data_IF_690680655850
#
_entry.id   IF_690680655850
#
_cell.length_a   1.000
_cell.length_b   1.000
_cell.length_c   1.000
_cell.angle_alpha   90.00
_cell.angle_beta   90.00
_cell.angle_gamma   90.00
#
_symmetry.space_group_name_H-M   'P 1'
#
loop_
_entity.id
_entity.type
_entity.pdbx_description
1 polymer ?
#
# COMPACT_ATOMS: atom_id res chain seq x y z
N UNK A 1 -45.35 1.04 38.18
CA UNK A 1 -46.68 1.23 37.42
C UNK A 1 -46.60 0.06 35.98
N UNK A 2 -46.95 -0.99 35.54
CA UNK A 2 -46.77 -1.76 34.66
C UNK A 2 -48.17 -1.59 33.48
N UNK A 3 -47.45 -1.21 32.82
CA UNK A 3 -48.54 -0.50 31.62
C UNK A 3 -49.37 -2.10 30.86
N UNK A 4 -50.89 -2.04 30.51
CA UNK A 4 -51.26 -3.21 30.16
C UNK A 4 -51.04 -3.63 28.86
N UNK A 5 -50.96 -4.36 28.25
CA UNK A 5 -50.56 -4.95 26.91
C UNK A 5 -52.08 -4.14 26.01
N UNK A 6 -53.17 -3.58 25.89
CA UNK A 6 -54.13 -3.23 25.15
C UNK A 6 -53.80 -1.88 25.08
N UNK A 7 -53.18 -1.31 26.04
CA UNK A 7 -53.17 0.29 26.35
C UNK A 7 -52.48 0.93 25.74
N UNK A 8 -53.24 2.47 25.22
CA UNK A 8 -52.32 2.66 24.05
C UNK A 8 -50.59 3.21 24.26
N UNK A 9 -49.48 3.26 23.50
CA UNK A 9 -48.24 2.82 23.71
C UNK A 9 -47.32 3.86 23.98
N UNK A 10 -46.71 4.03 25.37
CA UNK A 10 -46.22 5.52 25.28
C UNK A 10 -45.35 6.02 25.04
N UNK A 11 -44.90 5.78 23.94
CA UNK A 11 -44.06 6.31 22.43
C UNK A 11 -44.64 7.06 21.97
N UNK A 12 -46.01 7.52 22.03
CA UNK A 12 -46.59 8.45 21.52
C UNK A 12 -47.22 7.93 19.87
N UNK A 13 -46.93 6.60 19.61
CA UNK A 13 -47.28 6.04 18.32
C UNK A 13 -49.03 6.10 17.94
N UNK A 14 -49.71 6.53 18.86
CA UNK A 14 -51.27 5.65 19.33
C UNK A 14 -51.76 4.83 19.04
N UNK A 15 -50.89 3.60 18.53
CA UNK A 15 -51.11 2.55 18.42
C UNK A 15 -50.95 1.10 19.99
N UNK A 16 -52.06 0.20 19.95
CA UNK A 16 -51.90 -0.26 21.21
C UNK A 16 -50.31 -1.19 21.86
N UNK A 17 -49.59 -0.79 22.84
CA UNK A 17 -48.62 -1.47 23.34
C UNK A 17 -48.14 -2.77 22.81
N UNK A 18 -49.28 -3.85 23.04
CA UNK A 18 -48.76 -4.95 22.39
C UNK A 18 -48.52 -5.14 20.36
N UNK A 19 -49.50 -4.21 19.72
CA UNK A 19 -48.94 -3.78 18.17
C UNK A 19 -47.57 -2.57 18.27
N UNK A 20 -46.77 -2.32 19.06
CA UNK A 20 -46.32 -1.43 19.07
C UNK A 20 -44.50 -1.69 19.43
N UNK A 21 -43.81 -1.17 20.68
CA UNK A 21 -43.20 -0.83 21.35
C UNK A 21 -43.12 -2.23 21.83
N UNK A 22 -44.23 -3.16 22.36
CA UNK A 22 -43.85 -4.72 22.97
C UNK A 22 -43.57 -5.54 21.96
N UNK A 23 -43.51 -4.94 20.39
CA UNK A 23 -43.15 -6.15 19.49
C UNK A 23 -42.07 -5.83 19.28
N UNK A 24 -41.55 -4.27 19.33
CA UNK A 24 -40.30 -3.88 19.27
C UNK A 24 -39.00 -4.68 20.33
N UNK A 25 -39.93 -4.45 21.23
CA UNK A 25 -38.94 -5.02 22.35
C UNK A 25 -39.10 -6.58 22.22
N UNK A 26 -39.73 -7.32 21.94
CA UNK A 26 -40.02 -9.16 21.39
C UNK A 26 -39.06 -9.38 20.39
N UNK A 27 -38.85 -8.29 19.43
CA UNK A 27 -37.68 -8.07 18.10
C UNK A 27 -36.26 -8.27 19.03
N UNK A 28 -36.12 -7.21 19.42
CA UNK A 28 -35.04 -6.67 19.69
C UNK A 28 -34.45 -8.19 21.06
N UNK A 29 -35.26 -8.71 22.08
CA UNK A 29 -35.20 -9.84 22.53
C UNK A 29 -34.73 -11.25 21.53
N UNK A 30 -35.44 -11.66 20.44
CA UNK A 30 -35.41 -12.56 19.27
C UNK A 30 -33.91 -12.37 19.00
N UNK A 31 -33.61 -11.65 18.73
CA UNK A 31 -32.65 -11.10 17.74
C UNK A 31 -31.46 -10.87 19.01
N UNK A 32 -30.99 -10.81 20.45
CA UNK A 32 -29.99 -10.86 21.22
C UNK A 32 -29.92 -12.52 21.00
N UNK A 33 -31.26 -13.26 21.47
CA UNK A 33 -31.45 -14.41 21.71
C UNK A 33 -30.38 -15.65 20.55
N UNK A 34 -30.98 -15.23 19.46
CA UNK A 34 -30.62 -15.90 18.27
C UNK A 34 -28.93 -15.77 18.23
N UNK A 35 -28.31 -14.28 18.47
CA UNK A 35 -26.84 -14.14 18.14
C UNK A 35 -26.50 -14.66 19.85
N UNK A 36 -26.78 -14.94 20.64
CA UNK A 36 -26.01 -15.85 21.93
C UNK A 36 -26.19 -17.11 21.52
N UNK A 37 -27.21 -17.88 20.90
CA UNK A 37 -27.57 -18.97 20.34
C UNK A 37 -25.58 -19.33 19.20
N UNK A 38 -25.89 -18.72 18.54
CA UNK A 38 -25.11 -18.39 17.55
C UNK A 38 -23.52 -18.77 18.29
N UNK A 39 -23.26 -18.07 18.76
CA UNK A 39 -22.12 -17.70 19.68
C UNK A 39 -21.37 -19.43 20.55
N UNK A 40 -22.88 -19.44 20.98
CA UNK A 40 -22.97 -21.03 21.55
C UNK A 40 -22.33 -22.10 20.70
N UNK A 41 -23.32 -22.03 19.72
CA UNK A 41 -23.42 -23.15 18.89
C UNK A 41 -21.47 -23.26 18.00
N UNK A 42 -21.30 -22.03 17.91
CA UNK A 42 -19.81 -21.80 17.24
C UNK A 42 -18.98 -22.04 18.68
N UNK A 43 -19.01 -22.10 19.43
CA UNK A 43 -18.02 -22.42 20.83
C UNK A 43 -17.97 -23.68 20.96
N UNK A 44 -19.36 -24.61 20.68
CA UNK A 44 -18.83 -25.79 20.79
C UNK A 44 -18.69 -26.53 19.64
N UNK A 45 -18.77 -25.92 18.61
CA UNK A 45 -18.35 -26.70 17.38
C UNK A 45 -16.69 -26.26 17.27
N UNK A 46 -16.39 -25.61 17.51
CA UNK A 46 -14.71 -24.64 17.81
C UNK A 46 -14.19 -26.21 18.58
N UNK A 47 -14.52 -26.42 19.64
CA UNK A 47 -14.16 -27.67 20.23
C UNK A 47 -14.42 -28.78 20.16
N UNK A 48 -15.41 -29.08 19.16
CA UNK A 48 -15.74 -30.11 18.46
C UNK A 48 -14.25 -30.64 17.42
N UNK A 49 -14.20 -29.48 16.90
CA UNK A 49 -13.14 -29.30 15.71
C UNK A 49 -11.64 -29.82 16.31
N UNK A 50 -11.52 -29.31 17.41
CA UNK A 50 -10.38 -28.97 17.61
C UNK A 50 -10.06 -30.09 18.49
N UNK A 51 -10.71 -31.24 19.25
CA UNK A 51 -10.61 -32.17 19.75
C UNK A 51 -10.58 -33.53 18.57
N UNK A 52 -11.26 -32.68 18.13
CA UNK A 52 -11.14 -33.94 16.62
C UNK A 52 -9.80 -34.36 15.98
N UNK A 53 -8.98 -32.97 15.93
CA UNK A 53 -8.05 -33.16 15.52
C UNK A 53 -6.89 -33.99 16.54
N UNK A 54 -6.82 -33.12 17.78
CA UNK A 54 -5.97 -34.07 19.05
C UNK A 54 -6.06 -35.26 19.09
N UNK A 55 -7.31 -36.49 18.71
CA UNK A 55 -7.69 -37.36 18.85
C UNK A 55 -7.27 -38.25 17.33
N UNK A 56 -7.10 -37.35 16.46
CA UNK A 56 -6.48 -37.98 15.12
C UNK A 56 -5.27 -37.80 14.97
N UNK A 57 -4.18 -36.87 15.74
CA UNK A 57 -3.14 -36.81 15.70
C UNK A 57 -2.51 -37.23 16.29
N UNK A 58 -1.18 -38.14 15.60
CA UNK A 58 0.01 -38.61 16.62
C UNK A 58 0.49 -37.88 17.53
N UNK A 59 1.27 -37.92 18.90
CA UNK A 59 1.88 -37.20 19.51
C UNK A 59 2.88 -36.50 18.57
N UNK A 60 3.56 -37.45 17.30
CA UNK A 60 4.67 -36.98 16.45
C UNK A 60 4.32 -35.94 15.74
N UNK A 61 2.68 -35.86 15.27
CA UNK A 61 2.71 -35.16 14.32
C UNK A 61 2.03 -33.79 14.96
N UNK A 62 1.70 -33.48 16.17
CA UNK A 62 1.61 -32.47 16.38
C UNK A 62 2.54 -31.82 17.26
N UNK A 63 4.33 -32.89 17.66
CA UNK A 63 5.10 -32.27 17.93
C UNK A 63 6.19 -31.30 16.11
N UNK A 64 5.56 -31.96 15.11
CA UNK A 64 5.88 -31.71 13.80
C UNK A 64 5.30 -30.05 14.05
N UNK A 65 4.15 -30.43 13.67
CA UNK A 65 3.36 -28.91 13.67
C UNK A 65 3.76 -27.84 14.26
N UNK A 66 3.76 -27.97 15.45
CA UNK A 66 4.34 -27.24 16.77
C UNK A 66 5.96 -26.55 16.10
N UNK A 67 6.90 -26.95 15.61
CA UNK A 67 7.81 -26.93 14.80
C UNK A 67 7.84 -26.09 13.76
N UNK A 68 7.01 -26.51 12.78
CA UNK A 68 6.35 -25.64 11.51
C UNK A 68 5.70 -24.51 11.91
N UNK A 69 4.98 -24.07 12.99
CA UNK A 69 4.39 -22.83 13.33
C UNK A 69 5.42 -21.86 14.03
N UNK A 70 6.28 -22.32 14.77
CA UNK A 70 7.39 -21.89 15.37
C UNK A 70 8.47 -21.64 14.12
N UNK A 71 8.78 -22.15 13.02
CA UNK A 71 9.57 -21.79 11.57
C UNK A 71 8.67 -21.03 10.82
N UNK A 72 7.50 -21.03 10.54
CA UNK A 72 6.84 -19.74 10.05
C UNK A 72 6.42 -18.99 10.66
N UNK A 73 6.71 -18.50 11.91
CA UNK A 73 6.33 -17.39 12.73
C UNK A 73 7.20 -16.48 13.31
N UNK A 74 8.77 -17.41 12.97
CA UNK A 74 10.24 -17.01 13.36
C UNK A 74 9.99 -17.07 14.34
N UNK A 75 9.49 -17.79 15.86
CA UNK A 75 9.75 -18.06 17.34
C UNK A 75 9.34 -16.48 17.61
N UNK A 76 8.32 -15.32 16.64
CA UNK A 76 7.61 -13.64 17.37
C UNK A 76 7.19 -13.84 18.22
N UNK A 77 6.56 -14.54 18.82
CA UNK A 77 4.18 -14.85 18.90
C UNK A 77 4.97 -15.31 20.13
N UNK A 78 4.71 -14.49 21.33
CA UNK A 78 4.47 -14.90 23.03
C UNK A 78 3.99 -15.89 22.93
N UNK A 79 4.11 -16.35 24.31
CA UNK A 79 3.54 -18.13 24.70
C UNK A 79 1.98 -17.73 25.07
N UNK A 80 1.72 -17.00 25.24
CA UNK A 80 0.15 -16.49 25.81
C UNK A 80 -0.91 -16.13 24.45
N UNK A 81 0.26 -16.08 23.44
CA UNK A 81 -0.87 -15.91 22.07
C UNK A 81 -0.84 -17.34 21.53
N UNK A 82 0.30 -17.72 21.91
CA UNK A 82 0.55 -19.50 21.18
C UNK A 82 -0.43 -20.58 21.68
N UNK A 83 -0.89 -20.29 22.73
CA UNK A 83 -2.35 -21.03 23.08
C UNK A 83 -3.42 -20.70 22.47
N UNK A 84 -3.86 -19.41 21.46
CA UNK A 84 -4.75 -19.30 21.15
C UNK A 84 -4.66 -19.50 19.59
N UNK A 85 -3.31 -19.09 18.66
CA UNK A 85 -3.14 -18.92 18.09
C UNK A 85 -2.62 -20.98 17.11
N UNK A 86 -1.96 -21.13 17.82
CA UNK A 86 -1.49 -22.74 17.10
C UNK A 86 -3.08 -23.79 17.32
N UNK A 87 -4.22 -23.63 18.22
CA UNK A 87 -5.42 -24.19 17.57
C UNK A 87 -5.66 -23.95 16.54
N UNK A 88 -5.62 -22.26 15.93
CA UNK A 88 -6.26 -21.85 15.48
C UNK A 88 -5.63 -22.23 13.53
N UNK A 89 -4.07 -22.34 13.94
CA UNK A 89 -3.38 -22.65 12.82
C UNK A 89 -3.48 -24.22 12.52
N UNK A 90 -3.82 -25.01 13.22
CA UNK A 90 -4.02 -26.55 13.13
C UNK A 90 -5.94 -26.70 12.46
N UNK A 91 -7.07 -25.63 12.64
CA UNK A 91 -7.91 -25.60 12.03
C UNK A 91 -8.19 -25.15 10.43
N UNK A 92 -7.61 -23.88 10.53
CA UNK A 92 -8.13 -23.01 9.32
C UNK A 92 -6.40 -22.71 8.46
N UNK A 93 -5.36 -23.26 9.08
CA UNK A 93 -4.11 -22.85 7.74
C UNK A 93 -3.51 -24.21 7.74
N UNK A 94 -3.63 -25.15 8.41
CA UNK A 94 -2.36 -26.39 8.23
C UNK A 94 -3.33 -27.26 7.37
N UNK A 95 -2.50 -27.47 6.26
CA UNK A 95 -3.02 -28.83 5.45
C UNK A 95 -2.32 -30.17 5.86
N UNK A 96 -3.01 -30.99 5.76
CA UNK A 96 -2.73 -32.56 6.32
C UNK A 96 -2.42 -33.62 4.97
N UNK A 97 -1.82 -34.73 5.56
CA UNK A 97 -1.59 -35.48 4.57
C UNK A 97 -2.14 -36.40 3.70
N UNK A 98 -3.84 -36.03 3.79
CA UNK A 98 -4.93 -36.08 2.86
C UNK A 98 -5.42 -34.94 2.37
N UNK A 99 -4.38 -34.23 2.15
CA UNK A 99 -5.04 -32.81 1.52
C UNK A 99 -5.55 -31.74 1.84
N UNK A 100 -6.51 -32.28 2.89
CA UNK A 100 -7.53 -31.04 3.45
C UNK A 100 -6.84 -30.01 4.40
N UNK A 101 -7.37 -29.16 5.12
CA UNK A 101 -7.24 -28.22 6.23
C UNK A 101 -7.80 -28.68 7.12
N UNK A 102 -7.65 -28.74 8.20
CA UNK A 102 -8.49 -28.96 9.86
C UNK A 102 -9.83 -29.15 9.61
N UNK A 103 -10.35 -27.94 9.26
CA UNK A 103 -11.71 -27.39 9.52
C UNK A 103 -12.36 -28.74 8.09
N UNK A 104 -11.84 -28.92 7.21
CA UNK A 104 -12.46 -29.39 5.96
C UNK A 104 -12.56 -30.99 6.32
N UNK A 105 -11.07 -31.40 6.58
CA UNK A 105 -11.18 -32.75 7.07
C UNK A 105 -12.15 -32.96 7.77
N UNK A 106 -12.20 -32.08 9.16
CA UNK A 106 -13.36 -32.47 10.47
C UNK A 106 -14.75 -32.94 9.98
N UNK A 107 -15.35 -31.65 8.67
CA UNK A 107 -15.85 -31.48 7.92
C UNK A 107 -16.69 -32.78 6.88
N UNK A 108 -15.22 -33.33 6.23
CA UNK A 108 -15.65 -34.56 5.78
C UNK A 108 -15.76 -35.69 6.73
N UNK A 109 -15.52 -35.75 7.56
CA UNK A 109 -15.77 -37.04 8.72
C UNK A 109 -16.65 -36.77 9.41
N UNK A 110 -16.98 -35.93 10.39
CA UNK A 110 -17.93 -35.53 11.14
C UNK A 110 -19.05 -35.21 10.77
N UNK A 111 -19.11 -34.21 9.76
CA UNK A 111 -20.73 -33.29 9.35
C UNK A 111 -22.27 -34.50 9.64
N UNK A 112 -21.94 -35.72 9.73
CA UNK A 112 -23.49 -36.59 9.47
C UNK A 112 -23.24 -36.69 11.01
N UNK A 113 -22.61 -36.68 11.98
CA UNK A 113 -23.05 -36.50 13.69
C UNK A 113 -23.11 -35.53 14.07
N UNK A 114 -23.62 -34.66 13.31
CA UNK A 114 -23.25 -33.01 13.59
C UNK A 114 -24.89 -32.30 13.60
N UNK A 115 -25.86 -31.93 14.55
CA UNK A 115 -26.90 -31.03 14.41
C UNK A 115 -26.63 -30.33 13.20
N UNK A 116 -28.18 -29.93 12.84
CA UNK A 116 -28.22 -29.67 11.76
C UNK A 116 -27.34 -27.58 11.67
N UNK A 117 -27.47 -27.14 13.08
CA UNK A 117 -26.94 -26.15 13.28
C UNK A 117 -25.33 -25.74 13.25
N UNK A 118 -24.92 -27.00 13.87
CA UNK A 118 -23.39 -26.96 13.72
C UNK A 118 -22.97 -27.88 12.45
N UNK A 119 -24.28 -28.07 11.40
CA UNK A 119 -23.71 -28.82 10.10
C UNK A 119 -23.58 -27.89 9.25
N UNK A 120 -24.65 -26.56 9.39
CA UNK A 120 -24.18 -25.59 8.53
C UNK A 120 -23.50 -24.51 8.76
N UNK A 121 -22.95 -24.47 9.88
CA UNK A 121 -21.68 -23.47 10.51
C UNK A 121 -20.48 -24.24 10.14
N UNK A 122 -20.14 -25.22 9.92
CA UNK A 122 -19.07 -26.11 9.63
C UNK A 122 -18.73 -26.15 8.30
N UNK A 123 -19.99 -26.27 7.32
CA UNK A 123 -19.60 -26.20 6.42
C UNK A 123 -19.22 -24.47 5.46
N UNK A 124 -19.95 -23.96 6.07
CA UNK A 124 -19.42 -22.02 6.06
C UNK A 124 -18.06 -21.76 6.65
N UNK A 125 -17.31 -22.92 7.63
CA UNK A 125 -16.48 -22.52 7.89
C UNK A 125 -15.36 -23.24 7.07
N UNK A 126 -15.58 -24.52 6.42
CA UNK A 126 -14.63 -25.08 5.20
C UNK A 126 -14.56 -23.92 3.78
N UNK A 127 -15.48 -22.70 4.08
CA UNK A 127 -15.63 -21.68 2.62
C UNK A 127 -14.83 -20.20 2.84
N UNK A 128 -14.52 -19.84 4.14
CA UNK A 128 -14.01 -18.74 4.95
C UNK A 128 -12.69 -18.31 3.97
N UNK A 129 -12.58 -17.17 3.87
CA UNK A 129 -11.50 -16.64 3.37
C UNK A 129 -10.58 -15.57 3.94
N UNK A 130 -9.38 -15.52 3.86
CA UNK A 130 -9.02 -14.46 5.15
C UNK A 130 -8.96 -13.41 4.28
N UNK A 131 -9.73 -12.04 5.13
CA UNK A 131 -9.61 -10.86 4.93
C UNK A 131 -8.39 -9.69 5.88
N UNK A 132 -7.55 -8.90 4.96
CA UNK A 132 -6.95 -8.02 5.44
C UNK A 132 -7.52 -6.32 5.49
N UNK A 133 -8.84 -6.50 6.67
CA UNK A 133 -9.92 -5.48 7.42
C UNK A 133 -9.34 -4.20 7.98
N UNK A 134 -10.05 -3.27 7.86
CA UNK A 134 -9.86 -1.94 8.64
C UNK A 134 -10.77 -1.08 9.05
N UNK A 135 -11.07 -0.52 10.35
CA UNK A 135 -12.13 0.37 10.76
C UNK A 135 -12.34 1.56 9.83
N UNK A 136 -13.31 1.66 9.17
CA UNK A 136 -13.07 3.26 8.16
C UNK A 136 -14.35 3.98 8.77
N UNK A 137 -15.10 3.26 9.80
CA UNK A 137 -16.38 3.96 11.03
C UNK A 137 -16.70 3.51 11.82
N UNK A 138 -17.05 4.60 13.32
CA UNK A 138 -17.23 3.71 14.61
C UNK A 138 -18.72 4.40 14.08
N UNK A 139 -19.81 3.42 14.38
CA UNK A 139 -20.79 3.48 15.12
C UNK A 139 -21.17 2.97 16.41
N UNK A 140 -22.68 3.78 17.34
CA UNK A 140 -22.63 3.07 18.18
C UNK A 140 -22.40 1.48 18.74
N UNK A 141 -22.95 1.08 17.70
CA UNK A 141 -23.35 -0.77 17.94
C UNK A 141 -22.43 -1.73 17.18
N UNK A 142 -21.91 -1.13 16.36
CA UNK A 142 -20.73 -1.74 15.09
C UNK A 142 -19.69 -0.81 14.56
N UNK A 143 -18.59 -1.79 13.74
CA UNK A 143 -17.93 -0.80 13.32
C UNK A 143 -18.07 -0.96 12.18
N UNK A 144 -18.11 -0.39 10.31
CA UNK A 144 -17.88 -0.61 9.30
C UNK A 144 -16.25 -0.70 8.63
N UNK A 145 -15.90 -1.68 8.61
CA UNK A 145 -14.35 -2.60 8.10
C UNK A 145 -14.57 -2.29 6.56
N UNK A 146 -12.98 -2.17 6.35
CA UNK A 146 -13.02 -2.05 4.71
C UNK A 146 -12.39 -2.89 4.52
N UNK A 147 -12.15 -4.23 3.37
CA UNK A 147 -11.25 -4.83 2.99
C UNK A 147 -10.03 -3.99 2.10
N UNK A 148 -9.12 -4.13 2.27
CA UNK A 148 -7.90 -2.80 1.95
C UNK A 148 -7.95 -3.30 0.80
N UNK A 149 -7.26 -5.00 -0.02
CA UNK A 149 -7.40 -5.29 -0.77
C UNK A 149 -8.50 -5.61 -1.58
N UNK A 150 -9.76 -6.55 -1.42
CA UNK A 150 -10.75 -6.03 -2.30
C UNK A 150 -11.42 -4.63 -2.24
N UNK A 151 -11.74 -4.34 -1.70
CA UNK A 151 -12.81 -2.95 -1.89
C UNK A 151 -14.46 -3.04 -0.62
N UNK A 152 -14.05 -4.30 -0.25
CA UNK A 152 -15.30 -5.30 0.33
C UNK A 152 -15.46 -4.53 1.90
N UNK A 153 -16.64 -4.06 2.12
CA UNK A 153 -17.13 -3.61 3.61
C UNK A 153 -17.89 -4.82 4.10
N UNK A 154 -17.78 -4.78 5.47
CA UNK A 154 -17.99 -5.23 5.89
C UNK A 154 -18.82 -4.57 7.50
N UNK A 155 -19.85 -5.21 7.96
CA UNK A 155 -20.95 -4.48 9.28
C UNK A 155 -20.33 -5.28 10.34
N UNK A 156 -19.53 -5.15 10.93
CA UNK A 156 -18.89 -5.47 12.34
C UNK A 156 -19.48 -5.58 13.83
N UNK A 157 -20.45 -6.30 14.61
CA UNK A 157 -21.25 -5.55 15.50
C UNK A 157 -20.48 -5.59 16.59
N UNK A 158 -20.15 -4.81 17.70
CA UNK A 158 -19.61 -4.17 19.18
C UNK A 158 -20.23 -4.98 20.38
N UNK A 159 -20.06 -6.29 20.06
CA UNK A 159 -20.29 -7.71 20.86
C UNK A 159 -18.70 -7.88 21.60
N UNK A 160 -18.44 -7.83 22.83
CA UNK A 160 -17.21 -8.17 23.38
C UNK A 160 -16.65 -9.52 23.02
N UNK A 161 -17.53 -10.54 22.73
CA UNK A 161 -16.82 -11.69 22.16
C UNK A 161 -16.41 -11.82 20.54
N UNK A 162 -17.24 -10.67 19.92
CA UNK A 162 -16.75 -10.45 18.55
C UNK A 162 -15.42 -9.15 18.41
N UNK A 163 -15.51 -8.68 19.02
CA UNK A 163 -14.69 -7.54 18.73
C UNK A 163 -15.35 -6.13 19.98
N UNK A 164 -14.35 -5.75 20.65
CA UNK A 164 -14.23 -4.77 21.26
C UNK A 164 -14.64 -2.98 21.16
N UNK A 165 -15.16 -2.53 22.10
CA UNK A 165 -15.89 -1.16 21.71
C UNK A 165 -14.87 -0.25 21.64
N UNK A 166 -13.19 -0.17 22.10
CA UNK A 166 -12.47 0.58 22.06
C UNK A 166 -11.70 0.59 20.66
N UNK A 167 -11.64 0.25 19.56
CA UNK A 167 -11.38 0.31 18.25
C UNK A 167 -11.37 2.10 17.23
N UNK A 168 -10.54 2.50 17.60
CA UNK A 168 -10.96 3.85 16.34
C UNK A 168 -10.55 3.57 15.09
N UNK A 169 -10.57 4.37 13.91
CA UNK A 169 -10.55 4.76 12.73
C UNK A 169 -9.08 4.47 12.26
N UNK A 170 -8.96 3.20 11.20
CA UNK A 170 -7.80 3.17 10.88
C UNK A 170 -7.10 1.98 11.56
N UNK A 171 -7.72 1.09 12.81
CA UNK A 171 -7.48 -0.43 13.32
C UNK A 171 -7.98 -1.01 12.38
N UNK A 172 -7.07 -1.84 12.42
CA UNK A 172 -7.36 -3.37 11.41
C UNK A 172 -6.56 -4.48 11.86
N UNK A 173 -6.93 -5.52 11.23
CA UNK A 173 -6.67 -7.23 11.34
C UNK A 173 -6.45 -8.01 10.07
N UNK A 174 -5.87 -8.83 10.24
CA UNK A 174 -6.41 -10.32 9.24
C UNK A 174 -7.15 -10.76 9.79
N UNK A 175 -8.45 -10.62 9.24
CA UNK A 175 -9.95 -11.50 9.69
C UNK A 175 -10.37 -12.65 9.00
N UNK A 176 -10.68 -13.51 9.19
CA UNK A 176 -11.98 -14.57 8.81
C UNK A 176 -13.49 -14.70 9.63
N UNK A 177 -13.84 -13.18 8.51
CA UNK A 177 -15.12 -13.07 8.77
C UNK A 177 -16.44 -14.23 8.44
N UNK A 178 -17.48 -14.47 9.29
CA UNK A 178 -18.78 -15.32 8.48
C UNK A 178 -19.57 -14.32 8.77
N UNK A 179 -20.86 -14.81 7.82
CA UNK A 179 -22.27 -14.07 7.86
C UNK A 179 -22.94 -14.47 8.72
N UNK A 180 -23.43 -13.90 9.96
CA UNK A 180 -25.08 -14.08 9.95
C UNK A 180 -25.96 -13.32 10.59
N UNK A 181 -27.31 -12.91 9.97
CA UNK A 181 -28.18 -11.97 9.99
C UNK A 181 -27.50 -10.66 9.04
N UNK A 182 -26.99 -10.59 8.20
CA UNK A 182 -26.52 -9.50 7.89
C UNK A 182 -25.35 -8.56 8.34
N UNK A 183 -24.96 -9.12 9.23
CA UNK A 183 -23.52 -8.65 9.72
C UNK A 183 -22.56 -10.03 10.13
N UNK A 184 -21.45 -9.42 10.31
CA UNK A 184 -20.28 -9.99 10.01
C UNK A 184 -19.54 -10.65 11.69
N UNK A 185 -18.40 -11.96 11.48
CA UNK A 185 -18.69 -11.86 13.27
C UNK A 185 -17.24 -12.89 12.67
N UNK A 186 -16.05 -12.29 13.48
CA UNK A 186 -14.95 -12.94 13.57
C UNK A 186 -14.91 -14.55 14.00
N UNK A 187 -14.09 -15.35 13.19
CA UNK A 187 -13.99 -16.41 13.55
C UNK A 187 -12.55 -16.52 13.81
N UNK A 188 -11.93 -17.20 14.95
CA UNK A 188 -10.66 -17.55 15.36
C UNK A 188 -10.17 -16.12 15.96
N UNK A 189 -9.05 -15.88 16.21
CA UNK A 189 -7.91 -15.09 16.66
C UNK A 189 -8.15 -13.41 16.54
N UNK A 190 -8.29 -12.36 17.27
CA UNK A 190 -7.97 -11.38 16.59
C UNK A 190 -7.03 -10.19 17.12
N UNK A 191 -6.01 -9.94 16.34
CA UNK A 191 -5.13 -9.25 16.19
C UNK A 191 -5.59 -7.87 15.81
N UNK A 192 -5.62 -6.71 16.47
CA UNK A 192 -6.22 -5.43 16.28
C UNK A 192 -4.82 -4.26 16.38
N UNK A 193 -4.37 -3.67 15.39
CA UNK A 193 -3.36 -3.31 15.05
C UNK A 193 -3.69 -1.94 14.81
N UNK A 194 -3.05 -0.69 14.83
CA UNK A 194 -3.10 0.52 14.18
C UNK A 194 -2.60 0.49 12.38
N UNK A 195 -3.23 1.76 11.99
CA UNK A 195 -3.33 1.31 10.27
C UNK A 195 -2.22 1.37 9.60
N UNK A 196 -0.62 1.82 10.01
CA UNK A 196 0.35 1.61 9.66
C UNK A 196 0.54 0.13 9.36
N UNK A 197 0.25 -0.60 10.35
CA UNK A 197 0.42 -2.28 10.32
C UNK A 197 -0.24 -2.68 9.35
N UNK A 198 -1.50 -2.64 9.07
CA UNK A 198 -2.21 -2.97 8.20
C UNK A 198 -2.05 -2.41 7.07
N UNK A 199 -1.53 -1.47 6.16
CA UNK A 199 -0.45 -1.02 4.95
C UNK A 199 0.68 -1.69 5.05
N UNK A 200 1.61 -2.30 5.82
CA UNK A 200 2.56 -3.13 5.79
C UNK A 200 2.59 -4.33 5.30
N UNK A 201 1.03 -4.92 6.06
CA UNK A 201 0.59 -6.36 5.51
C UNK A 201 0.32 -6.10 4.20
N UNK A 202 -0.53 -5.52 3.95
CA UNK A 202 -0.90 -4.70 2.02
C UNK A 202 0.16 -5.08 1.97
N UNK A 203 1.57 -4.33 1.68
CA UNK A 203 2.19 -4.50 0.82
C UNK A 203 3.19 -5.21 0.73
N UNK A 204 3.24 -6.38 1.64
CA UNK A 204 3.50 -7.14 1.76
C UNK A 204 2.95 -8.37 0.62
N UNK A 205 1.68 -8.38 1.05
CA UNK A 205 0.78 -9.29 0.28
C UNK A 205 0.88 -9.21 -1.37
N UNK A 206 0.94 -7.75 -1.78
CA UNK A 206 0.91 -7.07 -2.94
C UNK A 206 2.67 -7.89 -3.73
N UNK A 207 3.44 -7.81 -2.89
CA UNK A 207 4.57 -8.03 -2.65
C UNK A 207 4.69 -9.47 -3.29
N UNK A 208 4.20 -10.61 -2.76
CA UNK A 208 3.95 -11.79 -2.78
C UNK A 208 2.99 -12.52 -4.14
N UNK A 209 2.35 -11.73 -3.93
CA UNK A 209 1.25 -11.95 -5.22
C UNK A 209 2.28 -11.85 -6.72
N UNK A 210 3.05 -10.81 -6.76
CA UNK A 210 3.88 -10.03 -7.84
C UNK A 210 5.22 -11.33 -8.17
N UNK A 211 5.73 -12.03 -6.79
CA UNK A 211 7.09 -12.58 -6.96
C UNK A 211 6.35 -14.08 -7.17
N UNK A 212 5.80 -14.66 -6.74
CA UNK A 212 5.26 -16.10 -6.95
C UNK A 212 3.81 -16.05 -8.36
N UNK A 213 3.52 -14.99 -8.51
CA UNK A 213 2.32 -14.95 -9.80
C UNK A 213 1.15 -15.88 -8.50
N UNK A 214 0.56 -15.23 -7.63
CA UNK A 214 -0.46 -15.89 -7.18
C UNK A 214 -1.63 -14.98 -6.83
N UNK A 215 -2.68 -15.47 -6.70
CA UNK A 215 -3.75 -14.01 -6.42
C UNK A 215 -4.06 -13.75 -4.74
N UNK A 216 -4.84 -13.11 -4.60
CA UNK A 216 -4.58 -12.39 -3.44
C UNK A 216 -5.32 -13.28 -2.46
N UNK A 217 -6.25 -14.35 -2.80
CA UNK A 217 -6.74 -15.17 -1.68
C UNK A 217 -5.73 -16.48 -1.31
N UNK A 218 -4.97 -17.17 -2.81
CA UNK A 218 -3.71 -18.11 -2.92
C UNK A 218 -2.92 -17.32 -1.70
N UNK A 219 -2.34 -15.68 -1.54
CA UNK A 219 -0.96 -15.63 -0.90
C UNK A 219 -1.79 -15.31 0.62
N UNK A 220 -2.63 -15.03 1.03
CA UNK A 220 -4.10 -15.02 2.18
C UNK A 220 -3.77 -16.15 2.85
N UNK A 221 -4.59 -17.51 2.14
CA UNK A 221 -4.00 -18.78 2.67
C UNK A 221 -2.99 -19.45 3.14
N UNK A 222 -2.24 -18.81 2.02
CA UNK A 222 -0.61 -19.76 2.09
C UNK A 222 0.24 -19.18 2.92
N UNK A 223 0.25 -17.41 3.51
CA UNK A 223 1.03 -17.02 3.92
C UNK A 223 0.58 -16.37 5.94
N UNK A 224 -0.99 -16.37 6.10
CA UNK A 224 -1.20 -15.65 7.24
C UNK A 224 -0.80 -15.77 8.14
N UNK A 225 0.23 -17.22 8.61
CA UNK A 225 1.11 -16.93 9.59
C UNK A 225 2.01 -16.11 9.66
N UNK A 226 2.72 -15.75 8.79
CA UNK A 226 3.96 -14.98 8.21
C UNK A 226 3.43 -13.20 8.12
N UNK A 227 2.59 -13.24 7.67
CA UNK A 227 1.19 -12.14 7.65
C UNK A 227 0.91 -11.45 9.40
N UNK A 228 0.27 -12.65 10.03
CA UNK A 228 0.02 -12.13 11.10
C UNK A 228 1.13 -11.74 12.04
N UNK A 229 2.31 -12.07 11.74
CA UNK A 229 3.70 -11.73 12.52
C UNK A 229 4.02 -10.24 12.49
N UNK A 230 3.41 -9.20 11.25
CA UNK A 230 4.07 -8.29 11.20
C UNK A 230 2.50 -7.37 11.76
N UNK A 231 1.77 -8.30 11.89
CA UNK A 231 0.87 -7.57 12.92
C UNK A 231 1.00 -7.28 14.33
N UNK A 232 1.53 -8.30 15.14
CA UNK A 232 1.70 -8.64 16.24
C UNK A 232 3.05 -8.18 16.73
N UNK A 233 3.59 -7.26 16.37
CA UNK A 233 5.12 -6.42 16.40
C UNK A 233 5.04 -5.89 17.76
N UNK A 234 6.03 -6.12 18.85
CA UNK A 234 6.27 -5.26 20.02
C UNK A 234 6.81 -4.47 19.67
N UNK A 235 7.21 -3.87 18.38
CA UNK A 235 7.65 -2.17 17.92
C UNK A 235 6.95 -1.43 18.59
N UNK A 236 6.97 -0.50 19.91
CA UNK A 236 6.51 0.68 20.32
C UNK A 236 6.11 1.60 18.92
N UNK A 237 4.82 1.64 18.65
CA UNK A 237 4.59 2.93 17.97
C UNK A 237 5.79 3.82 18.86
N UNK A 238 6.17 4.50 17.93
CA UNK A 238 6.85 5.69 18.25
C UNK A 238 6.57 6.82 18.95
N UNK A 239 6.71 7.29 20.08
CA UNK A 239 5.94 8.25 20.47
C UNK A 239 6.67 9.20 20.17
N UNK A 240 6.06 10.26 19.67
CA UNK A 240 6.11 10.98 18.93
C UNK A 240 6.00 12.19 20.30
N UNK A 241 7.07 13.15 20.47
CA UNK A 241 6.94 14.29 21.66
C UNK A 241 5.85 15.05 21.47
N UNK A 242 5.25 15.84 22.40
CA UNK A 242 4.79 17.23 21.99
C UNK A 242 5.42 18.14 21.18
N UNK A 243 6.59 18.53 21.57
CA UNK A 243 7.79 19.56 20.92
C UNK A 243 7.80 18.81 19.30
N UNK A 244 7.40 17.60 18.62
CA UNK A 244 7.89 17.47 17.47
C UNK A 244 6.46 18.20 16.90
N UNK A 245 5.05 18.49 17.10
CA UNK A 245 3.94 18.37 17.05
C UNK A 245 4.30 19.59 15.30
N UNK A 246 4.70 20.79 15.62
CA UNK A 246 5.63 22.11 14.54
C UNK A 246 5.60 21.02 13.35
N UNK A 247 7.30 20.42 14.17
CA UNK A 247 7.52 20.20 12.52
C UNK A 247 7.29 18.65 11.69
N UNK A 248 6.35 18.19 12.53
CA UNK A 248 5.15 16.77 11.54
C UNK A 248 4.42 17.85 10.72
N UNK A 249 3.76 18.65 11.07
CA UNK A 249 3.14 19.51 10.57
C UNK A 249 3.63 19.44 9.13
N UNK A 250 4.87 20.59 9.03
CA UNK A 250 5.61 21.40 8.34
C UNK A 250 6.46 20.38 7.89
N UNK A 251 6.53 19.09 7.57
CA UNK A 251 6.74 18.07 7.08
C UNK A 251 5.55 17.31 6.26
N UNK A 252 4.71 17.67 6.65
CA UNK A 252 3.85 16.82 6.13
C UNK A 252 3.06 15.68 6.42
N UNK A 253 3.48 15.36 7.81
CA UNK A 253 3.39 13.61 8.33
C UNK A 253 2.53 13.54 9.52
N UNK A 254 1.40 14.30 8.96
CA UNK A 254 0.08 14.49 10.04
C UNK A 254 -0.29 12.76 9.86
N UNK A 255 -0.15 12.29 9.31
CA UNK A 255 -0.99 10.95 9.04
C UNK A 255 -0.11 9.92 9.96
N UNK A 256 1.59 9.93 10.04
CA UNK A 256 2.44 9.32 11.19
C UNK A 256 2.75 7.95 10.10
N UNK A 257 3.48 7.92 8.66
CA UNK A 257 4.28 6.75 7.96
C UNK A 257 5.14 6.20 9.38
N UNK A 258 5.73 5.25 9.02
CA UNK A 258 6.66 4.01 9.52
C UNK A 258 7.84 5.13 9.35
N UNK A 259 7.97 5.54 8.60
CA UNK A 259 9.27 6.43 7.90
C UNK A 259 9.61 8.09 9.18
N UNK A 260 8.41 8.34 10.02
CA UNK A 260 8.56 10.02 10.37
C UNK A 260 9.16 9.92 11.43
N UNK A 261 9.80 9.08 12.02
CA UNK A 261 10.64 8.87 13.21
C UNK A 261 12.05 9.27 12.35
N UNK A 262 12.02 8.69 11.00
CA UNK A 262 13.55 8.90 10.48
C UNK A 262 13.68 10.50 9.62
N UNK A 263 12.61 10.39 9.46
CA UNK A 263 12.73 11.83 8.85
C UNK A 263 12.86 12.67 9.71
N UNK A 264 12.13 12.86 10.75
CA UNK A 264 12.27 13.90 11.87
C UNK A 264 13.78 13.63 12.72
N UNK A 265 13.74 12.38 12.65
CA UNK A 265 15.72 12.70 13.32
C UNK A 265 16.69 13.20 12.79
N UNK A 266 16.33 12.79 11.51
CA UNK A 266 17.37 12.99 10.24
C UNK A 266 17.34 14.05 10.18
N UNK A 267 16.36 14.76 10.28
CA UNK A 267 16.20 16.35 9.79
C UNK A 267 16.87 17.47 10.99
N UNK A 268 16.40 16.58 12.18
CA UNK A 268 16.80 17.58 13.48
C UNK A 268 18.18 17.54 13.44
N UNK A 269 19.03 16.37 13.31
CA UNK A 269 20.37 16.17 13.35
C UNK A 269 21.27 16.51 12.40
N UNK A 270 20.55 17.04 10.74
CA UNK A 270 21.28 17.68 10.15
C UNK A 270 21.32 18.92 9.75
N UNK A 271 20.25 19.35 10.81
CA UNK A 271 20.04 20.87 10.90
C UNK A 271 20.14 21.78 12.09
N UNK A 272 20.50 21.09 12.91
CA UNK A 272 21.18 21.61 14.35
C UNK A 272 22.36 22.40 13.77
N UNK A 273 22.50 23.77 14.63
CA UNK A 273 23.47 24.38 14.00
C UNK A 273 23.35 25.08 12.79
N UNK A 274 22.81 24.91 11.77
CA UNK A 274 22.88 25.26 9.90
C UNK A 274 21.83 26.40 10.17
N UNK A 275 22.73 27.00 8.73
CA UNK A 275 22.61 28.32 8.93
C UNK A 275 20.73 28.18 8.03
N UNK A 276 20.11 29.05 7.49
CA UNK A 276 19.15 29.09 6.78
C UNK A 276 18.80 28.07 5.52
N UNK A 277 19.92 28.56 4.66
CA UNK A 277 20.12 28.04 3.55
C UNK A 277 19.81 26.10 2.79
N UNK A 278 20.95 26.04 4.39
CA UNK A 278 21.27 24.14 4.43
C UNK A 278 19.44 23.99 5.11
N UNK A 279 19.08 24.17 6.31
CA UNK A 279 17.70 24.23 6.64
C UNK A 279 17.05 23.93 5.60
N UNK A 280 16.58 24.78 4.99
CA UNK A 280 15.50 24.97 3.79
C UNK A 280 15.91 23.53 2.74
N UNK A 281 17.24 23.65 2.59
CA UNK A 281 17.90 22.32 1.69
C UNK A 281 16.62 21.10 1.96
N UNK A 282 17.21 20.97 3.50
CA UNK A 282 16.94 19.21 3.78
C UNK A 282 15.70 19.61 4.25
N UNK A 283 14.84 20.71 4.43
CA UNK A 283 13.02 20.51 4.96
C UNK A 283 12.65 20.34 3.86
N UNK A 284 12.66 21.30 2.20
CA UNK A 284 12.43 21.12 1.05
C UNK A 284 12.11 19.57 0.28
N UNK A 285 13.39 18.59 0.23
CA UNK A 285 13.92 17.63 -0.02
C UNK A 285 12.76 16.53 0.83
N UNK A 286 12.90 16.92 2.16
CA UNK A 286 11.99 15.71 2.71
C UNK A 286 10.62 16.11 2.44
N UNK A 287 10.17 17.10 2.41
CA UNK A 287 8.82 17.60 2.03
C UNK A 287 8.50 16.60 0.93
N UNK A 288 9.07 17.30 -0.22
CA UNK A 288 9.37 16.73 -1.83
C UNK A 288 8.90 15.23 -1.33
N UNK A 289 9.49 14.66 -0.60
CA UNK A 289 10.13 12.93 -0.94
C UNK A 289 8.67 12.40 -0.47
N UNK A 290 8.85 13.05 1.08
CA UNK A 290 6.96 12.70 1.75
C UNK A 290 5.75 12.89 0.95
N UNK A 291 5.90 13.82 0.07
CA UNK A 291 4.28 13.60 -1.17
C UNK A 291 4.73 12.62 -1.94
N UNK A 292 6.09 12.45 -2.75
CA UNK A 292 6.00 11.45 -3.98
C UNK A 292 5.32 9.94 -2.66
N UNK A 293 5.78 10.37 -1.85
CA UNK A 293 5.69 8.40 -1.03
C UNK A 293 4.17 8.19 -0.77
N UNK A 294 3.89 9.42 -0.65
CA UNK A 294 2.29 9.56 0.12
C UNK A 294 1.65 8.91 -1.39
N UNK A 295 1.79 9.86 -2.28
CA UNK A 295 0.98 9.82 -3.58
C UNK A 295 0.81 8.10 -4.03
N UNK A 296 2.56 7.81 -3.47
CA UNK A 296 2.13 6.61 -3.96
C UNK A 296 2.10 5.29 -2.94
N UNK A 297 1.34 5.80 -1.82
CA UNK A 297 0.87 4.78 -1.14
C UNK A 297 1.80 3.93 0.37
N UNK A 298 2.94 4.48 -0.32
CA UNK A 298 4.38 3.56 1.16
C UNK A 298 4.18 4.75 2.13
N UNK A 299 4.14 3.65 3.31
CA UNK A 299 4.16 4.20 4.53
C UNK A 299 5.52 3.72 5.71
N UNK A 300 6.59 2.51 4.75
CA UNK A 300 7.43 2.45 5.27
C UNK A 300 8.95 2.04 4.29
N UNK A 301 9.80 2.24 4.37
CA UNK A 301 11.09 2.86 3.36
C UNK A 301 11.11 1.40 3.09
N UNK A 302 11.35 0.70 4.09
CA UNK A 302 12.15 -1.13 4.22
C UNK A 302 11.13 -1.92 3.24
N UNK A 303 9.54 -1.57 2.53
CA UNK A 303 9.23 -2.17 1.63
C UNK A 303 8.85 -1.95 0.15
N UNK A 304 9.96 -0.73 0.25
CA UNK A 304 10.50 -0.22 -1.20
C UNK A 304 11.63 -1.53 -1.64
N UNK A 305 11.33 -1.80 -3.14
CA UNK A 305 12.92 -2.30 -3.80
C UNK A 305 13.29 -1.22 -4.26
N UNK A 306 14.30 -1.92 -5.24
CA UNK A 306 15.36 -0.81 -6.31
C UNK A 306 14.32 -0.50 -7.55
N UNK A 307 13.29 -0.90 -7.86
CA UNK A 307 12.52 -0.82 -8.92
C UNK A 307 11.26 0.35 -8.48
N UNK A 308 11.05 0.12 -7.39
CA UNK A 308 9.83 1.06 -6.82
C UNK A 308 11.07 2.43 -6.20
N UNK A 309 11.79 2.34 -6.04
CA UNK A 309 13.29 3.43 -5.49
C UNK A 309 13.39 4.27 -6.92
N UNK A 310 13.59 3.53 -8.27
CA UNK A 310 14.35 3.70 -9.60
C UNK A 310 13.04 4.92 -9.77
N UNK A 311 11.77 4.05 -9.83
CA UNK A 311 10.27 5.05 -10.12
C UNK A 311 10.09 6.27 -9.57
N UNK A 312 9.79 5.70 -8.19
CA UNK A 312 10.12 7.39 -7.19
C UNK A 312 11.15 8.40 -8.09
N UNK A 313 12.14 8.03 -7.80
CA UNK A 313 13.32 9.27 -8.27
C UNK A 313 12.73 9.47 -9.96
N UNK A 314 13.12 8.47 -10.52
CA UNK A 314 12.97 8.86 -12.18
C UNK A 314 11.68 9.41 -12.87
N UNK A 315 10.58 9.15 -12.40
CA UNK A 315 9.16 9.24 -12.74
C UNK A 315 8.24 10.52 -12.22
N UNK A 316 8.32 9.62 -10.67
CA UNK A 316 6.95 10.26 -10.28
C UNK A 316 7.19 11.17 -9.58
N UNK A 317 8.62 11.62 -8.86
CA UNK A 317 9.32 13.08 -8.65
C UNK A 317 9.19 13.97 -9.60
N UNK A 318 9.65 13.35 -10.70
CA UNK A 318 9.45 14.42 -12.34
C UNK A 318 8.29 15.04 -12.62
N UNK A 319 7.44 13.91 -12.11
CA UNK A 319 5.84 14.14 -12.94
C UNK A 319 5.11 15.52 -11.71
N UNK A 320 5.76 15.36 -10.64
CA UNK A 320 5.06 16.17 -9.00
C UNK A 320 5.35 17.81 -10.06
N UNK A 321 6.20 18.21 -10.95
CA UNK A 321 6.40 19.47 -11.33
C UNK A 321 6.18 19.74 -12.91
N UNK A 322 5.63 20.17 -12.48
CA UNK A 322 5.77 21.24 -14.21
C UNK A 322 6.72 21.62 -14.59
N UNK A 323 7.61 22.33 -13.93
CA UNK A 323 8.72 23.22 -14.12
C UNK A 323 9.84 22.66 -12.76
N UNK A 324 10.72 22.24 -13.19
CA UNK A 324 11.55 21.74 -11.83
C UNK A 324 13.01 22.08 -12.38
N UNK A 325 13.51 23.50 -10.54
CA UNK A 325 14.73 23.99 -11.12
C UNK A 325 16.31 22.93 -10.87
N UNK A 326 17.23 23.09 -11.41
CA UNK A 326 18.60 23.04 -11.43
C UNK A 326 18.97 22.47 -9.66
N UNK A 327 18.64 23.30 -9.58
CA UNK A 327 18.58 23.64 -7.68
C UNK A 327 18.16 22.51 -6.69
N UNK A 328 16.84 22.20 -7.17
CA UNK A 328 15.95 21.87 -6.76
C UNK A 328 15.96 20.25 -6.47
N UNK A 329 16.71 19.84 -7.69
CA UNK A 329 16.87 18.35 -7.91
C UNK A 329 18.46 17.60 -7.61
N UNK A 330 19.09 18.80 -7.55
CA UNK A 330 20.70 18.55 -7.05
C UNK A 330 20.40 18.62 -5.59
N UNK A 331 19.61 19.86 -4.78
CA UNK A 331 19.00 19.48 -3.15
C UNK A 331 18.80 18.14 -3.23
N UNK A 332 18.02 17.97 -3.66
CA UNK A 332 16.64 16.36 -3.78
C UNK A 332 18.16 15.23 -3.35
N UNK A 333 19.28 15.10 -4.63
CA UNK A 333 19.92 14.07 -4.51
C UNK A 333 21.09 13.97 -3.66
N UNK A 334 21.29 14.99 -3.15
CA UNK A 334 22.30 14.68 -2.21
C UNK A 334 21.72 14.95 -0.82
N UNK A 335 20.36 15.38 -0.60
CA UNK A 335 19.67 15.38 0.41
C UNK A 335 19.84 13.71 0.85
N UNK A 336 18.90 12.99 0.01
CA UNK A 336 18.76 11.98 -0.05
C UNK A 336 19.90 10.80 0.03
N UNK A 337 20.96 11.06 -0.81
CA UNK A 337 22.47 10.30 -0.59
C UNK A 337 22.98 10.43 0.98
N UNK A 338 22.52 11.37 1.58
CA UNK A 338 23.16 11.87 2.60
C UNK A 338 21.95 11.38 3.86
N UNK A 339 20.73 11.12 3.77
CA UNK A 339 19.49 10.26 4.36
C UNK A 339 20.03 8.57 4.06
N UNK A 340 20.04 8.22 2.86
CA UNK A 340 20.26 6.39 2.80
C UNK A 340 21.80 6.39 3.61
N UNK A 341 22.50 7.07 3.76
CA UNK A 341 23.72 7.30 4.34
C UNK A 341 23.41 7.12 5.72
N UNK A 342 23.11 8.09 6.59
CA UNK A 342 22.27 8.08 8.04
C UNK A 342 21.81 7.36 8.17
N UNK A 343 20.84 6.31 7.50
CA UNK A 343 19.70 5.40 7.68
C UNK A 343 20.78 4.23 7.84
N UNK A 344 21.76 4.00 7.16
CA UNK A 344 23.06 2.80 7.28
C UNK A 344 23.63 2.98 8.70
N UNK A 345 24.65 3.98 9.06
CA UNK A 345 24.99 4.48 10.04
C UNK A 345 23.74 4.43 11.14
N UNK A 346 22.33 3.96 11.39
CA UNK A 346 21.39 3.74 12.37
C UNK A 346 21.18 2.46 12.34
N UNK A 347 22.20 1.38 11.24
CA UNK A 347 21.16 0.12 11.28
C UNK A 347 19.53 0.03 10.81
N UNK A 348 19.36 0.99 9.65
CA UNK A 348 17.98 0.84 9.23
C UNK A 348 18.13 0.68 7.43
N UNK A 349 19.44 0.65 7.15
CA UNK A 349 19.19 0.10 5.97
C UNK A 349 19.09 -0.84 4.92
N UNK A 350 18.06 -0.83 3.74
CA UNK A 350 18.11 -2.14 3.26
C UNK A 350 19.30 -2.46 2.49
N UNK A 351 19.03 -3.18 1.81
CA UNK A 351 20.13 -3.62 0.38
C UNK A 351 19.64 -2.49 -0.65
N UNK A 352 18.24 -2.31 -1.03
CA UNK A 352 17.17 -1.71 -1.80
C UNK A 352 17.63 -0.01 -1.90
N UNK A 353 18.14 0.47 -0.25
CA UNK A 353 18.62 1.86 -0.29
C UNK A 353 20.12 2.18 -0.45
N UNK A 354 21.02 0.98 -0.49
CA UNK A 354 22.43 0.82 -1.00
C UNK A 354 22.27 1.01 -1.96
N UNK A 355 21.68 0.14 -2.63
CA UNK A 355 21.82 0.16 -4.28
C UNK A 355 21.01 1.79 -5.25
N UNK A 356 20.07 1.89 -4.41
CA UNK A 356 19.44 3.21 -4.76
C UNK A 356 20.02 4.68 -4.48
N UNK A 357 21.14 4.62 -3.21
CA UNK A 357 22.18 5.49 -3.06
C UNK A 357 23.62 5.71 -4.17
N UNK A 358 23.87 4.11 -4.51
CA UNK A 358 24.62 4.12 -5.84
C UNK A 358 24.13 4.68 -6.82
N UNK A 359 23.14 4.28 -7.78
CA UNK A 359 22.24 4.82 -8.61
C UNK A 359 22.20 5.99 -8.88
N UNK A 360 21.92 6.85 -7.39
CA UNK A 360 21.86 8.77 -7.48
C UNK A 360 23.10 8.92 -7.57
N UNK A 361 24.48 8.06 -7.39
CA UNK A 361 25.85 8.74 -7.75
C UNK A 361 26.20 8.59 -9.33
N UNK A 362 25.37 7.36 -9.77
CA UNK A 362 26.01 7.31 -11.23
C UNK A 362 24.99 7.65 -12.14
N UNK A 363 23.69 7.92 -12.24
CA UNK A 363 22.73 8.47 -12.57
C UNK A 363 22.55 10.04 -12.27
N UNK A 364 23.47 11.13 -11.38
CA UNK A 364 23.23 12.21 -11.16
C UNK A 364 22.98 13.59 -12.30
N UNK A 365 24.08 13.38 -13.43
CA UNK A 365 24.26 13.81 -14.57
C UNK A 365 23.14 13.55 -15.25
N UNK A 366 22.83 12.57 -15.58
CA UNK A 366 21.26 12.53 -16.64
C UNK A 366 20.04 13.05 -15.59
N UNK A 367 19.65 12.72 -14.37
CA UNK A 367 18.83 13.72 -13.60
C UNK A 367 18.89 14.92 -13.58
N UNK A 368 20.21 15.87 -13.41
CA UNK A 368 20.26 17.03 -13.78
C UNK A 368 20.23 17.52 -15.33
N UNK A 369 20.51 16.66 -16.27
CA UNK A 369 20.31 17.13 -17.71
C UNK A 369 18.83 17.14 -18.17
N UNK A 370 18.05 15.75 -17.45
CA UNK A 370 16.28 15.99 -18.20
C UNK A 370 16.13 16.72 -17.59
N UNK A 371 15.85 18.03 -16.18
CA UNK A 371 15.53 18.55 -15.68
C UNK A 371 16.14 20.33 -16.44
N UNK A 372 17.58 20.62 -17.37
CA UNK A 372 17.94 21.82 -17.39
C UNK A 372 17.58 21.50 -18.85
N UNK A 373 17.00 20.50 -19.95
CA UNK A 373 16.35 20.44 -20.95
C UNK A 373 15.27 21.41 -20.91
N UNK A 374 13.83 20.79 -20.40
CA UNK A 374 13.05 22.13 -20.63
C UNK A 374 13.36 23.13 -20.11
N UNK A 375 14.09 23.75 -19.26
CA UNK A 375 14.15 24.67 -18.91
C UNK A 375 14.98 25.68 -19.24
N UNK A 376 15.95 25.30 -20.53
CA UNK A 376 16.52 26.18 -21.31
C UNK A 376 15.88 26.04 -22.39
N UNK A 377 15.06 25.13 -22.94
CA UNK A 377 13.93 25.02 -23.98
C UNK A 377 13.22 26.80 -23.81
N UNK A 378 13.87 27.77 -25.16
CA UNK A 378 12.52 28.93 -25.46
C UNK A 378 11.95 28.77 -26.57
N UNK A 379 10.59 28.84 -26.39
CA UNK A 379 9.17 28.87 -26.94
C UNK A 379 8.96 30.17 -28.10
N UNK A 380 9.92 30.99 -27.70
CA UNK A 380 9.53 32.38 -28.19
C UNK A 380 11.00 32.25 -29.71
N UNK A 381 12.00 31.16 -29.93
CA UNK A 381 12.41 30.63 -30.43
C UNK A 381 12.18 29.97 -31.80
N UNK A 382 11.46 29.18 -31.42
CA UNK A 382 10.43 28.52 -32.21
C UNK A 382 9.20 29.30 -33.01
N UNK A 383 8.84 30.11 -32.39
CA UNK A 383 7.93 30.64 -32.54
C UNK A 383 8.33 32.21 -33.75
N UNK A 384 9.32 32.69 -33.38
CA UNK A 384 9.90 33.67 -34.44
C UNK A 384 10.61 33.12 -35.51
N UNK A 385 10.76 31.23 -35.54
CA UNK A 385 11.02 30.26 -36.75
C UNK A 385 9.62 30.16 -37.62
N UNK A 386 9.08 30.19 -37.16
CA UNK A 386 7.53 29.88 -37.51
C UNK A 386 7.45 30.93 -38.66
N UNK A 387 6.89 32.48 -37.77
CA UNK A 387 6.85 33.73 -38.67
C UNK A 387 8.26 33.74 -39.77
N UNK A 388 9.09 33.42 -39.57
CA UNK A 388 9.94 33.76 -40.06
C UNK A 388 10.14 32.96 -41.56
N UNK A 389 9.07 32.26 -41.45
CA UNK A 389 8.80 30.50 -42.61
C UNK A 389 10.08 29.68 -42.54
N UNK A 390 10.84 29.52 -41.69
CA UNK A 390 12.33 28.59 -41.62
C UNK A 390 11.30 27.40 -40.74
N UNK A 391 10.30 27.38 -40.40
CA UNK A 391 9.16 26.43 -40.19
C UNK A 391 8.34 26.25 -40.73
N UNK A 392 7.93 25.24 -41.57
CA UNK A 392 6.90 24.98 -42.80
C UNK A 392 5.44 25.14 -41.75
N UNK A 393 4.41 26.09 -41.82
CA UNK A 393 3.79 26.12 -41.22
C UNK A 393 2.36 25.00 -41.33
N UNK A 394 2.49 24.12 -42.49
CA UNK A 394 2.35 23.12 -42.47
C UNK A 394 3.24 21.36 -43.32
N UNK A 395 4.33 21.42 -42.27
CA UNK A 395 5.46 20.64 -42.27
C UNK A 395 4.74 19.09 -41.61
N UNK A 396 5.28 18.14 -41.44
CA UNK A 396 4.90 16.51 -41.36
C UNK A 396 5.44 16.95 -39.94
N UNK A 397 4.68 17.47 -39.00
CA UNK A 397 4.80 17.34 -37.36
C UNK A 397 5.27 15.54 -36.69
N UNK A 398 5.79 15.75 -35.69
CA UNK A 398 5.88 14.02 -34.91
C UNK A 398 5.80 14.57 -33.70
N UNK A 399 4.97 14.00 -32.90
CA UNK A 399 4.78 13.86 -31.84
C UNK A 399 4.50 12.53 -31.16
N UNK A 400 5.04 12.94 -29.65
CA UNK A 400 5.23 11.22 -29.21
C UNK A 400 6.36 11.60 -27.49
N UNK A 401 7.21 10.44 -27.45
CA UNK A 401 8.26 10.44 -26.78
C UNK A 401 9.44 10.11 -27.51
N UNK A 402 10.45 10.69 -27.36
CA UNK A 402 11.37 10.63 -27.91
C UNK A 402 13.38 10.44 -26.69
N UNK A 403 13.82 9.26 -27.29
CA UNK A 403 15.01 8.85 -26.25
C UNK A 403 16.39 9.84 -27.39
N UNK A 404 17.41 10.26 -27.04
CA UNK A 404 18.62 11.06 -27.54
C UNK A 404 19.54 10.07 -27.67
N UNK A 405 19.57 9.35 -28.64
CA UNK A 405 20.46 8.11 -28.92
C UNK A 405 22.11 8.84 -29.86
N UNK A 406 21.60 9.85 -30.10
CA UNK A 406 23.42 10.36 -30.33
C UNK A 406 23.13 12.04 -30.26
N UNK A 407 24.46 12.55 -29.69
CA UNK A 407 24.79 14.17 -29.54
C UNK A 407 26.07 14.29 -31.07
N UNK A 408 25.83 15.55 -31.57
CA UNK A 408 26.79 15.65 -32.36
C UNK A 408 27.33 17.51 -32.05
N UNK A 409 27.84 18.09 -32.50
CA UNK A 409 28.87 19.71 -32.44
C UNK A 409 26.81 20.62 -32.16
N UNK A 410 26.16 20.46 -32.96
CA UNK A 410 24.99 21.38 -33.69
C UNK A 410 23.71 20.85 -33.73
N UNK A 411 23.54 19.67 -33.73
CA UNK A 411 22.54 18.34 -33.61
C UNK A 411 22.68 17.32 -32.33
N UNK A 412 21.40 17.07 -32.60
CA UNK A 412 21.47 15.50 -31.85
C UNK A 412 20.18 14.87 -32.54
N UNK A 413 20.33 13.32 -32.45
CA UNK A 413 19.60 12.26 -32.87
C UNK A 413 19.01 11.45 -31.65
N UNK A 414 17.73 12.15 -32.26
CA UNK A 414 16.23 11.22 -31.68
C UNK A 414 15.62 9.90 -32.29
N UNK A 415 15.50 9.07 -31.25
CA UNK A 415 14.40 7.58 -31.81
C UNK A 415 13.40 8.15 -31.09
N UNK A 416 11.62 7.99 -32.05
CA UNK A 416 10.48 7.88 -31.77
C UNK A 416 10.12 6.73 -30.23
N UNK A 417 10.15 6.87 -29.55
CA UNK A 417 10.01 5.41 -28.71
C UNK A 417 8.26 5.16 -28.66
N UNK A 418 7.43 6.42 -28.21
CA UNK A 418 6.11 6.32 -28.44
C UNK A 418 5.24 7.45 -29.31
N UNK A 419 4.59 7.22 -30.19
CA UNK A 419 3.23 8.16 -30.83
C UNK A 419 1.69 7.62 -31.09
N UNK A 420 1.17 8.34 -31.24
CA UNK A 420 -0.23 8.25 -31.74
C UNK A 420 -0.43 8.01 -33.06
N UNK A 421 0.59 7.78 -33.96
CA UNK A 421 0.99 7.09 -35.33
C UNK A 421 1.34 5.95 -34.67
N UNK A 422 0.92 4.97 -35.03
CA UNK A 422 1.53 3.20 -34.73
C UNK A 422 2.72 2.94 -35.80
N UNK A 423 2.53 3.32 -36.90
CA UNK A 423 3.60 2.80 -38.02
C UNK A 423 4.71 3.98 -37.89
N UNK A 424 4.92 4.90 -37.16
CA UNK A 424 6.21 5.85 -36.56
C UNK A 424 7.11 5.35 -35.41
N UNK A 425 6.46 4.18 -34.57
CA UNK A 425 7.97 4.12 -33.31
C UNK A 425 9.29 3.68 -34.36
N UNK A 426 9.79 3.35 -33.39
CA UNK A 426 11.57 3.15 -33.69
C UNK A 426 12.33 4.07 -34.92
N UNK A 427 11.73 5.00 -35.60
CA UNK A 427 12.20 6.13 -36.20
C UNK A 427 12.47 7.16 -35.97
N UNK A 428 14.09 7.49 -36.41
CA UNK A 428 14.91 8.14 -35.81
C UNK A 428 14.86 9.30 -36.83
N UNK A 429 15.21 10.66 -36.15
CA UNK A 429 15.40 11.99 -36.28
C UNK A 429 16.01 12.33 -36.30
N UNK A 430 17.07 13.55 -37.39
CA UNK A 430 18.43 14.35 -36.64
C UNK A 430 17.41 15.69 -36.32
N UNK A 431 17.74 16.34 -35.01
CA UNK A 431 17.34 17.66 -34.43
C UNK A 431 18.00 18.87 -34.67
N UNK A 432 17.91 19.73 -35.06
CA UNK A 432 18.78 20.85 -35.02
C UNK A 432 18.79 21.80 -33.93
N UNK A 433 19.86 22.33 -33.37
CA UNK A 433 19.52 22.85 -32.25
C UNK A 433 20.75 24.20 -31.95
N UNK A 434 20.32 24.89 -31.36
CA UNK A 434 21.19 26.00 -30.70
C UNK A 434 22.63 25.99 -29.84
N UNK A 435 23.38 26.55 -30.07
CA UNK A 435 24.84 25.75 -28.85
C UNK A 435 24.14 26.37 -27.31
N UNK A 436 23.46 27.08 -26.66
CA UNK A 436 23.17 26.93 -25.41
C UNK A 436 22.33 26.27 -25.07
N UNK A 437 21.13 25.28 -25.46
CA UNK A 437 20.92 24.13 -25.66
C UNK A 437 21.31 22.99 -26.17
N UNK A 438 22.36 23.06 -26.57
CA UNK A 438 23.43 21.81 -26.90
C UNK A 438 23.91 21.32 -25.35
N UNK A 439 24.20 22.42 -24.63
CA UNK A 439 24.93 22.28 -23.17
C UNK A 439 23.91 21.21 -22.39
N UNK A 440 23.07 21.15 -22.28
CA UNK A 440 21.63 20.41 -21.76
C UNK A 440 21.22 19.07 -22.58
N UNK A 441 21.90 18.63 -23.28
CA UNK A 441 21.76 17.62 -24.56
C UNK A 441 22.67 16.62 -23.69
N UNK A 442 22.24 15.09 -23.45
CA UNK A 442 22.50 14.46 -22.93
C UNK A 442 21.98 13.19 -23.58
N UNK A 443 22.91 12.18 -24.54
CA UNK A 443 22.38 11.03 -24.70
C UNK A 443 21.88 9.59 -23.88
N UNK A 444 20.51 9.27 -24.01
CA UNK A 444 20.03 8.51 -22.82
C UNK A 444 18.75 9.41 -22.66
N UNK A 445 18.56 10.40 -22.52
CA UNK A 445 17.50 11.39 -21.97
C UNK A 445 16.48 11.29 -23.09
N UNK A 446 15.60 10.92 -22.26
CA UNK A 446 13.98 11.01 -22.51
C UNK A 446 12.99 11.83 -22.62
N UNK A 447 12.42 12.49 -23.59
CA UNK A 447 11.67 13.80 -23.48
C UNK A 447 9.97 13.46 -24.24
N UNK A 448 9.43 13.98 -23.95
CA UNK A 448 7.96 14.03 -24.05
C UNK A 448 7.72 15.37 -25.49
N UNK A 449 6.92 15.71 -26.26
CA UNK A 449 6.92 16.67 -27.22
C UNK A 449 7.20 16.32 -28.23
N UNK A 450 7.09 17.65 -28.99
CA UNK A 450 6.77 17.21 -30.68
C UNK A 450 8.22 17.84 -31.16
N UNK A 451 8.26 17.53 -32.44
CA UNK A 451 9.53 18.10 -33.80
C UNK A 451 8.67 18.05 -35.23
N UNK A 452 8.83 19.30 -36.10
CA UNK A 452 8.80 19.58 -36.87
C UNK A 452 9.99 19.61 -38.13
N UNK A 453 9.58 18.78 -39.43
CA UNK A 453 10.35 19.23 -40.33
C UNK A 453 10.89 20.53 -40.81
N UNK A 454 12.29 20.77 -40.35
CA UNK A 454 12.59 21.94 -41.01
C UNK A 454 13.12 22.19 -42.60
N UNK A 455 13.82 23.86 -42.81
CA UNK A 455 14.11 23.63 -44.23
C UNK A 455 15.37 22.92 -44.99
N UNK A 456 16.31 22.03 -44.07
CA UNK A 456 17.20 21.70 -44.30
C UNK A 456 17.38 19.99 -44.10
N UNK A 457 16.50 19.10 -44.49
CA UNK A 457 16.70 17.95 -44.32
C UNK A 457 17.10 17.38 -42.95
N UNK A 458 16.69 18.34 -41.62
CA UNK A 458 16.53 18.34 -40.06
C UNK A 458 15.76 18.77 -39.21
N UNK A 459 15.35 18.21 -38.47
CA UNK A 459 14.00 18.37 -37.71
C UNK A 459 14.27 19.62 -36.88
N UNK A 460 13.58 20.02 -35.83
CA UNK A 460 13.77 21.31 -35.38
C UNK A 460 12.75 20.93 -34.12
N UNK A 461 13.02 21.00 -32.82
CA UNK A 461 12.22 20.80 -31.48
C UNK A 461 11.05 21.99 -31.51
N UNK A 462 9.69 21.63 -31.58
CA UNK A 462 8.74 22.82 -31.16
C UNK A 462 7.46 22.51 -30.32
N UNK A 463 8.13 21.63 -29.05
CA UNK A 463 7.56 21.47 -27.77
C UNK A 463 8.58 20.56 -26.66
N UNK A 464 8.93 21.09 -25.86
CA UNK A 464 9.23 19.55 -24.78
C UNK A 464 7.90 20.36 -23.76
N UNK A 465 7.55 18.79 -23.56
CA UNK A 465 6.77 18.82 -22.32
C UNK A 465 7.45 18.76 -20.68
N UNK A 466 7.54 17.75 -21.36
CA UNK A 466 8.50 16.52 -19.73
C UNK A 466 10.12 16.17 -20.61
N UNK A 467 11.02 16.14 -19.56
CA UNK A 467 12.37 15.57 -19.84
C UNK A 467 12.32 14.74 -18.65
N UNK A 468 13.36 13.49 -18.77
CA UNK A 468 13.71 12.61 -17.96
C UNK A 468 14.56 11.41 -18.35
N UNK A 469 15.52 11.29 -17.45
CA UNK A 469 16.98 10.53 -16.92
C UNK A 469 16.76 8.94 -18.26
N UNK A 470 17.39 8.77 -18.52
CA UNK A 470 17.51 7.05 -19.29
C UNK A 470 16.82 5.85 -18.68
N UNK A 471 17.17 6.30 -17.25
CA UNK A 471 16.10 5.15 -16.51
C UNK A 471 14.91 4.82 -15.91
N UNK A 472 14.16 5.63 -16.40
CA UNK A 472 12.44 6.05 -16.85
C UNK A 472 12.52 4.75 -17.80
N UNK A 473 13.00 4.43 -18.78
CA UNK A 473 12.74 3.40 -19.93
C UNK A 473 11.92 2.38 -19.61
N UNK A 474 12.30 1.69 -18.43
CA UNK A 474 11.32 0.61 -17.98
C UNK A 474 9.84 1.25 -17.16
N UNK A 475 9.46 2.11 -17.21
CA UNK A 475 8.52 2.83 -16.51
C UNK A 475 7.37 3.32 -17.22
N UNK A 476 7.76 3.81 -18.33
CA UNK A 476 7.34 4.40 -19.72
C UNK A 476 6.62 3.92 -20.57
#
# INVERSE_FOLDING_TARGET
>A
MQINRNDICPCGSGRKYKKCCMQKDNIIDLHSLKEKRFYEEKHVLTTKVIRFLYENLSRQDVEDYERVFEERTNNKIERQRRDTLFPFFLVFIQVYNNGLRGMEWFYKEQANGLVREQKELAKVWTDLNFQLIQVIEVNDNYYTMWDVMTNEKYIVPIVETNVPNNLTIGYGTIALLEEFNGKHYFNGVRVFTDYKYVLRVKAKVKKIMKEENLSYGEVMRKYTLELMTLLVNNEKPFEYKKEDIPLLRELHLEHLPFYTADFVDFYKEKTKGKKGNTVRKYFTSLCDLNLVLKENGFVDLRDLDMEDWNKVLTLDYFNMFETMTKKQITDMISTLKLFFQWLKQKGKSTDAMENTAAFLTEEENQLIKAVELPYVYDPSIVFRKMLSGKISDGGKTVEGLFQIIRKNKQSFRVQLLKSNNRDLPGKEFTVACGEHMMRSIEVGIIFSGAISKGNINMWEMLKIEFAYPRSVEAFL
#
